data_IF_754896169320
#
_entry.id   IF_754896169320
#
_cell.length_a   1.000
_cell.length_b   1.000
_cell.length_c   1.000
_cell.angle_alpha   90.00
_cell.angle_beta   90.00
_cell.angle_gamma   90.00
#
_symmetry.space_group_name_H-M   'P 1'
#
loop_
_entity.id
_entity.type
_entity.pdbx_description
1 polymer ?
#
# COMPACT_ATOMS: atom_id res chain seq x y z
N UNK A 1 64.08 -65.42 -20.55
CA UNK A 1 63.69 -65.45 -19.69
C UNK A 1 63.66 -63.99 -18.83
N UNK A 2 64.41 -62.52 -18.91
CA UNK A 2 64.30 -61.37 -18.57
C UNK A 2 62.94 -60.63 -19.00
N UNK A 3 62.34 -60.75 -19.71
CA UNK A 3 61.22 -60.02 -20.64
C UNK A 3 60.07 -60.78 -19.96
N UNK A 4 59.96 -61.51 -19.79
CA UNK A 4 58.40 -62.06 -19.02
C UNK A 4 58.27 -61.73 -17.59
N UNK A 5 59.14 -61.41 -16.32
CA UNK A 5 58.94 -60.96 -15.39
C UNK A 5 58.77 -59.49 -15.34
N UNK A 6 58.98 -58.37 -16.26
CA UNK A 6 59.02 -56.92 -16.79
C UNK A 6 57.62 -57.21 -16.99
N UNK A 7 57.18 -57.95 -17.54
CA UNK A 7 55.77 -57.00 -18.10
C UNK A 7 54.47 -57.80 -17.00
N UNK A 8 54.58 -58.95 -15.91
CA UNK A 8 54.20 -59.35 -15.37
C UNK A 8 54.12 -58.02 -13.96
N UNK A 9 55.28 -57.24 -13.62
CA UNK A 9 54.99 -56.30 -12.62
C UNK A 9 54.77 -54.81 -13.12
N UNK A 10 54.58 -54.90 -14.09
CA UNK A 10 53.91 -54.04 -14.88
C UNK A 10 52.57 -53.76 -15.03
N UNK A 11 51.85 -55.18 -15.18
CA UNK A 11 50.55 -55.85 -15.22
C UNK A 11 49.77 -55.67 -13.65
N UNK A 12 50.30 -55.94 -12.54
CA UNK A 12 50.17 -55.49 -11.67
C UNK A 12 50.28 -54.48 -11.17
N UNK A 13 50.92 -53.47 -11.39
CA UNK A 13 51.01 -52.09 -11.21
C UNK A 13 50.05 -51.64 -11.61
N UNK A 14 49.62 -51.94 -12.85
CA UNK A 14 48.29 -51.04 -13.53
C UNK A 14 46.39 -51.47 -12.79
N UNK A 15 46.82 -52.57 -12.28
CA UNK A 15 45.57 -53.65 -11.83
C UNK A 15 45.82 -52.53 -10.22
N UNK A 16 46.93 -52.19 -9.66
CA UNK A 16 46.41 -51.51 -8.18
C UNK A 16 45.80 -50.06 -8.36
N UNK A 17 46.24 -48.79 -9.57
CA UNK A 17 45.57 -47.79 -10.13
C UNK A 17 43.95 -47.90 -10.09
N UNK A 18 43.54 -48.70 -10.35
CA UNK A 18 42.25 -48.92 -10.92
C UNK A 18 40.81 -49.02 -9.71
N UNK A 19 41.60 -48.80 -8.47
CA UNK A 19 40.62 -48.81 -7.15
C UNK A 19 40.46 -47.86 -6.43
N UNK A 20 40.80 -46.50 -6.87
CA UNK A 20 40.56 -45.43 -5.64
C UNK A 20 39.62 -44.39 -6.51
N UNK A 21 38.82 -44.46 -7.43
CA UNK A 21 38.14 -43.39 -7.92
C UNK A 21 36.67 -43.67 -7.38
N UNK A 22 36.66 -44.13 -6.31
CA UNK A 22 35.60 -43.96 -5.27
C UNK A 22 34.92 -42.66 -5.67
N UNK A 23 34.04 -42.40 -6.90
CA UNK A 23 33.15 -41.33 -7.24
C UNK A 23 32.25 -41.08 -5.67
N UNK A 24 33.00 -40.53 -5.27
CA UNK A 24 31.91 -39.66 -4.30
C UNK A 24 30.71 -38.79 -4.84
N UNK A 25 29.78 -39.90 -4.54
CA UNK A 25 28.67 -39.51 -5.60
C UNK A 25 27.67 -38.18 -4.93
N UNK A 26 27.88 -37.06 -5.23
CA UNK A 26 27.00 -35.83 -4.59
C UNK A 26 25.49 -36.31 -4.30
N UNK A 27 25.64 -36.57 -3.04
CA UNK A 27 24.18 -36.81 -2.89
C UNK A 27 22.82 -35.37 -3.80
N UNK A 28 21.84 -35.92 -3.98
CA UNK A 28 21.15 -34.95 -4.43
C UNK A 28 20.52 -33.89 -3.17
N UNK A 29 20.59 -32.50 -3.86
CA UNK A 29 20.79 -31.59 -2.79
C UNK A 29 19.17 -31.81 -2.12
N UNK A 30 19.39 -32.02 -0.56
CA UNK A 30 18.26 -32.91 0.06
C UNK A 30 17.31 -31.75 0.25
N UNK A 31 16.11 -31.88 -0.36
CA UNK A 31 14.63 -30.86 -0.03
C UNK A 31 14.66 -30.26 1.37
N UNK A 32 14.83 -29.02 1.47
CA UNK A 32 14.76 -28.26 2.67
C UNK A 32 13.39 -28.94 3.92
N UNK A 33 13.18 -29.56 4.72
CA UNK A 33 12.32 -30.13 5.73
C UNK A 33 11.91 -28.87 6.67
N UNK A 34 10.52 -29.05 7.00
CA UNK A 34 9.89 -27.90 8.34
C UNK A 34 10.90 -28.53 9.95
N UNK A 35 11.44 -27.56 9.98
CA UNK A 35 12.07 -27.56 11.35
C UNK A 35 11.00 -27.95 12.72
N UNK A 36 10.19 -26.90 12.32
CA UNK A 36 9.21 -26.56 14.02
C UNK A 36 9.34 -25.49 14.47
N UNK A 37 8.63 -25.17 14.95
CA UNK A 37 8.46 -23.80 15.70
C UNK A 37 9.25 -23.46 17.27
N UNK A 38 9.35 -25.12 17.81
CA UNK A 38 9.95 -24.80 19.00
C UNK A 38 11.93 -24.88 18.73
N UNK A 39 12.31 -25.30 17.50
CA UNK A 39 13.46 -25.28 16.87
C UNK A 39 13.51 -23.55 16.72
N UNK A 40 12.64 -23.02 15.77
CA UNK A 40 12.78 -21.56 15.89
C UNK A 40 13.23 -20.81 17.13
N UNK A 41 12.36 -21.35 17.93
CA UNK A 41 12.28 -20.23 19.68
C UNK A 41 13.70 -20.56 20.32
N UNK A 42 14.45 -21.59 20.13
CA UNK A 42 15.92 -21.60 20.72
C UNK A 42 16.33 -20.86 20.45
N UNK A 43 16.20 -19.99 19.33
CA UNK A 43 17.33 -18.87 18.77
C UNK A 43 16.82 -17.38 18.85
N UNK A 44 15.40 -17.55 18.38
CA UNK A 44 15.16 -16.25 17.66
C UNK A 44 13.49 -16.17 18.73
N UNK A 45 13.69 -16.56 20.66
CA UNK A 45 12.93 -16.16 21.72
C UNK A 45 12.30 -14.84 21.36
N UNK A 46 13.00 -13.73 21.18
CA UNK A 46 12.61 -12.51 21.59
C UNK A 46 11.39 -12.26 20.39
N UNK A 47 11.89 -12.35 19.08
CA UNK A 47 10.63 -12.82 17.94
C UNK A 47 9.78 -13.35 17.78
N UNK A 48 10.06 -14.50 18.79
CA UNK A 48 8.67 -15.03 18.72
C UNK A 48 7.75 -14.65 20.02
N UNK A 49 8.14 -14.07 20.92
CA UNK A 49 7.38 -13.07 22.07
C UNK A 49 6.76 -12.15 21.59
N UNK A 50 7.31 -11.26 20.31
CA UNK A 50 6.91 -10.11 19.98
C UNK A 50 5.38 -10.22 19.16
N UNK A 51 6.08 -11.45 17.90
CA UNK A 51 5.01 -12.33 17.40
C UNK A 51 3.64 -12.76 17.79
N UNK A 52 3.85 -13.32 18.92
CA UNK A 52 2.65 -13.99 19.89
C UNK A 52 1.81 -12.69 20.47
N UNK A 53 2.63 -11.86 20.56
CA UNK A 53 1.22 -10.83 20.96
C UNK A 53 0.62 -10.10 19.73
N UNK A 54 0.64 -10.23 18.54
CA UNK A 54 0.24 -9.66 17.33
C UNK A 54 -1.07 -11.31 16.68
N UNK A 55 -2.18 -10.47 16.46
CA UNK A 55 -3.24 -11.26 15.70
C UNK A 55 -2.86 -12.38 15.05
N UNK A 56 -1.86 -12.44 14.05
CA UNK A 56 -1.43 -13.00 13.33
C UNK A 56 -0.72 -14.22 14.26
N UNK A 57 0.34 -13.50 15.17
CA UNK A 57 0.96 -14.82 16.51
C UNK A 57 0.33 -15.86 16.72
N UNK A 58 -0.70 -15.04 17.05
CA UNK A 58 -2.07 -15.53 18.30
C UNK A 58 -2.85 -17.07 17.61
N UNK A 59 -2.71 -16.77 15.91
CA UNK A 59 -3.26 -17.78 15.54
C UNK A 59 -2.42 -19.10 15.16
N UNK A 60 -1.43 -18.68 14.55
CA UNK A 60 -0.28 -19.38 14.29
C UNK A 60 0.54 -19.77 15.55
N UNK A 61 0.95 -19.24 16.79
CA UNK A 61 1.30 -20.02 17.90
C UNK A 61 0.50 -20.40 19.13
N UNK A 62 -0.92 -19.92 19.04
CA UNK A 62 -1.70 -20.36 19.89
C UNK A 62 -3.16 -20.53 19.97
N UNK A 63 -3.10 -21.05 18.40
CA UNK A 63 -4.59 -21.33 18.49
C UNK A 63 -4.73 -21.68 16.69
N UNK A 64 -3.64 -22.24 16.23
CA UNK A 64 -3.89 -22.77 14.82
C UNK A 64 -5.01 -23.78 14.31
N UNK A 65 -5.91 -23.23 13.16
CA UNK A 65 -6.78 -24.05 12.81
C UNK A 65 -6.64 -25.18 11.55
N UNK A 66 -5.52 -25.02 11.25
CA UNK A 66 -5.19 -26.10 9.79
C UNK A 66 -3.43 -26.01 9.83
N UNK A 67 -3.65 -27.14 8.94
CA UNK A 67 -1.86 -28.03 8.80
C UNK A 67 -1.07 -26.28 8.20
N UNK A 68 -1.29 -25.49 8.06
CA UNK A 68 -0.46 -24.45 7.02
C UNK A 68 -0.48 -23.50 8.68
N UNK A 69 -1.41 -22.85 9.10
CA UNK A 69 -1.30 -22.69 10.58
C UNK A 69 0.09 -22.98 11.65
N UNK A 70 -0.33 -24.23 11.58
CA UNK A 70 0.56 -24.93 12.53
C UNK A 70 2.06 -25.44 12.12
N UNK A 71 2.13 -24.83 11.31
CA UNK A 71 3.78 -24.59 10.92
C UNK A 71 4.46 -23.23 11.59
N UNK A 72 3.66 -22.51 12.03
CA UNK A 72 3.85 -21.40 12.74
C UNK A 72 4.77 -20.52 11.72
N UNK A 73 5.82 -19.91 11.93
CA UNK A 73 7.11 -19.39 11.69
C UNK A 73 7.26 -19.87 10.05
N UNK A 74 7.60 -21.26 9.93
CA UNK A 74 7.86 -21.69 8.43
C UNK A 74 6.24 -21.68 7.30
N UNK A 75 5.06 -21.08 8.02
CA UNK A 75 4.04 -20.88 7.16
C UNK A 75 4.48 -19.79 6.12
N UNK A 76 5.32 -18.56 6.75
CA UNK A 76 5.68 -17.49 5.88
C UNK A 76 6.89 -17.89 5.76
N UNK A 77 8.27 -18.26 6.04
CA UNK A 77 9.58 -18.15 5.95
C UNK A 77 9.86 -19.42 5.24
N UNK A 78 8.84 -20.48 4.87
CA UNK A 78 9.22 -21.60 4.22
C UNK A 78 10.32 -22.51 5.06
N UNK A 79 10.75 -23.96 4.37
CA UNK A 79 11.38 -24.88 5.22
C UNK A 79 12.40 -24.67 6.05
N UNK A 80 12.91 -25.11 7.15
CA UNK A 80 14.13 -24.08 7.80
C UNK A 80 14.90 -25.10 7.99
N UNK A 81 14.62 -26.61 7.81
CA UNK A 81 15.90 -27.41 8.02
C UNK A 81 17.26 -26.72 7.96
N UNK A 82 17.16 -26.22 6.34
CA UNK A 82 18.75 -26.15 6.05
C UNK A 82 19.21 -25.22 6.88
N UNK A 83 18.27 -23.79 7.09
CA UNK A 83 19.27 -22.77 7.81
C UNK A 83 19.38 -23.13 9.10
N UNK A 84 18.69 -24.69 9.76
CA UNK A 84 19.11 -24.91 11.45
C UNK A 84 20.27 -25.70 11.18
N UNK A 85 20.54 -26.52 10.29
CA UNK A 85 21.55 -27.09 9.69
C UNK A 85 23.23 -26.16 10.05
N UNK A 86 22.78 -25.40 9.48
CA UNK A 86 24.12 -24.59 8.57
C UNK A 86 23.89 -23.17 9.75
N UNK A 87 23.75 -23.56 11.16
CA UNK A 87 23.70 -22.55 12.29
C UNK A 87 23.14 -21.28 12.35
N UNK A 88 22.13 -21.06 11.93
CA UNK A 88 21.70 -19.76 11.34
C UNK A 88 22.04 -19.09 10.09
N UNK A 89 21.76 -17.18 10.42
CA UNK A 89 22.40 -16.61 9.64
C UNK A 89 21.29 -15.44 8.75
N UNK A 90 21.25 -14.63 8.74
CA UNK A 90 20.32 -13.65 7.96
C UNK A 90 20.39 -13.90 6.06
N UNK A 91 19.57 -14.66 5.87
CA UNK A 91 18.90 -15.10 4.44
C UNK A 91 19.47 -16.73 4.00
N UNK A 92 20.32 -17.37 5.28
CA UNK A 92 20.96 -18.56 4.92
C UNK A 92 20.15 -19.36 4.65
N UNK A 93 19.39 -20.66 4.12
CA UNK A 93 18.83 -21.42 3.95
C UNK A 93 17.32 -21.21 4.36
N UNK A 94 16.98 -20.21 4.48
CA UNK A 94 15.38 -19.66 4.55
C UNK A 94 14.85 -19.22 3.00
N UNK A 95 14.04 -20.07 2.32
CA UNK A 95 12.91 -19.50 1.11
C UNK A 95 12.63 -18.11 1.05
N UNK A 96 12.09 -17.59 2.23
CA UNK A 96 11.60 -16.01 2.01
C UNK A 96 12.24 -15.72 3.68
N UNK A 97 12.53 -14.37 2.86
CA UNK A 97 12.94 -13.49 3.53
C UNK A 97 11.67 -12.26 3.66
N UNK A 98 11.43 -11.28 4.51
CA UNK A 98 11.02 -10.21 4.17
C UNK A 98 11.46 -9.54 4.49
N UNK A 99 12.29 -8.32 3.69
CA UNK A 99 12.66 -7.03 3.18
C UNK A 99 12.45 -6.38 2.33
N UNK A 100 12.21 -4.72 2.83
CA UNK A 100 11.73 -3.53 2.18
C UNK A 100 12.79 -3.67 1.16
N UNK A 101 11.87 -3.31 -0.11
CA UNK A 101 12.73 -2.19 -1.53
C UNK A 101 13.59 -3.56 -2.55
N UNK A 102 13.46 -4.64 -2.87
CA UNK A 102 13.48 -5.46 -4.31
C UNK A 102 11.95 -5.94 -4.46
N UNK A 103 12.31 -5.89 -6.13
CA UNK A 103 11.28 -6.27 -6.82
C UNK A 103 11.10 -7.84 -7.12
N UNK A 104 12.04 -8.66 -7.35
CA UNK A 104 12.10 -9.97 -7.06
C UNK A 104 12.08 -10.67 -5.57
N UNK A 105 12.20 -10.11 -4.89
CA UNK A 105 11.70 -10.25 -3.35
C UNK A 105 10.48 -10.12 -2.84
N UNK A 106 9.71 -9.13 -3.63
CA UNK A 106 8.19 -8.15 -3.37
C UNK A 106 7.73 -9.66 -3.58
N UNK A 107 7.67 -10.56 -4.76
CA UNK A 107 6.82 -11.22 -5.59
C UNK A 107 6.64 -13.06 -4.15
N UNK A 108 7.85 -13.17 -4.05
CA UNK A 108 8.14 -14.18 -3.09
C UNK A 108 7.56 -13.87 -1.32
N UNK A 109 7.42 -12.55 -1.21
CA UNK A 109 6.95 -12.11 -0.28
C UNK A 109 5.31 -12.07 0.48
N UNK A 110 5.25 -11.42 -1.11
CA UNK A 110 3.51 -11.35 -1.39
C UNK A 110 2.71 -12.41 -1.50
N UNK A 111 3.40 -13.83 -2.19
CA UNK A 111 2.65 -14.51 -2.53
C UNK A 111 2.89 -15.61 -0.66
N UNK A 112 3.65 -15.48 0.13
CA UNK A 112 3.68 -16.02 1.34
C UNK A 112 2.11 -15.22 2.04
N UNK A 113 2.18 -14.16 1.74
CA UNK A 113 0.85 -13.54 2.28
C UNK A 113 -0.54 -13.81 1.96
N UNK A 114 -0.47 -13.56 0.20
CA UNK A 114 -1.39 -14.11 -0.66
C UNK A 114 -2.15 -15.68 -0.41
N UNK A 115 -1.26 -16.54 -0.04
CA UNK A 115 -1.50 -17.76 0.62
C UNK A 115 -2.80 -17.87 1.34
N UNK A 116 -2.95 -16.96 2.18
CA UNK A 116 -4.33 -16.62 2.93
C UNK A 116 -4.92 -15.49 2.81
N UNK A 117 -4.31 -14.55 2.38
CA UNK A 117 -5.06 -12.94 2.24
C UNK A 117 -5.53 -12.62 0.62
N UNK A 118 -6.75 -13.79 0.15
CA UNK A 118 -6.57 -12.86 -1.63
C UNK A 118 -8.53 -12.62 -1.51
N UNK A 119 -8.82 -12.52 -0.68
CA UNK A 119 -9.95 -11.83 -0.35
C UNK A 119 -10.45 -10.56 0.39
N UNK A 120 -11.47 -10.23 0.27
CA UNK A 120 -11.99 -8.69 0.67
C UNK A 120 -11.42 -7.90 0.47
N UNK A 121 -10.81 -6.72 0.73
CA UNK A 121 -9.88 -5.82 -0.12
C UNK A 121 -8.65 -6.06 -0.43
N UNK A 122 -8.40 -6.90 -0.37
CA UNK A 122 -7.20 -7.70 -1.24
C UNK A 122 -7.68 -8.12 -2.83
N UNK A 123 -8.90 -8.04 -2.94
CA UNK A 123 -9.34 -9.21 -4.28
C UNK A 123 -8.47 -8.77 -5.53
N UNK A 124 -8.17 -7.13 -5.38
CA UNK A 124 -7.67 -6.56 -6.60
C UNK A 124 -6.36 -6.71 -6.33
N UNK A 125 -5.19 -6.89 -5.61
CA UNK A 125 -4.16 -6.73 -5.47
C UNK A 125 -3.14 -6.75 -6.54
N UNK A 126 -3.39 -7.99 -6.72
CA UNK A 126 -2.26 -8.21 -8.27
C UNK A 126 -2.58 -7.17 -9.56
N UNK A 127 -3.94 -6.82 -9.25
CA UNK A 127 -3.90 -6.12 -10.77
C UNK A 127 -3.82 -4.10 -10.36
N UNK A 128 -3.75 -4.57 -9.24
CA UNK A 128 -3.18 -2.80 -8.64
C UNK A 128 -1.85 -2.36 -9.01
N UNK A 129 -1.87 -1.32 -8.93
CA UNK A 129 -0.62 -0.44 -9.24
C UNK A 129 0.97 -0.66 -8.20
N UNK A 130 0.04 -0.73 -7.53
CA UNK A 130 0.70 -1.22 -5.97
C UNK A 130 2.27 -2.77 -6.45
N UNK A 131 1.47 -3.52 -6.80
CA UNK A 131 2.10 -4.72 -7.23
C UNK A 131 2.41 -4.82 -8.42
N UNK A 132 1.75 -3.97 -9.60
CA UNK A 132 2.91 -3.80 -10.96
C UNK A 132 3.91 -2.97 -10.60
N UNK A 133 4.56 -2.82 -9.29
CA UNK A 133 5.71 -1.60 -8.97
C UNK A 133 6.84 -2.28 -8.08
N UNK A 134 6.35 -3.61 -7.79
CA UNK A 134 6.80 -4.28 -6.65
C UNK A 134 6.73 -4.03 -5.39
N UNK A 135 5.90 -3.24 -5.06
CA UNK A 135 5.72 -2.71 -3.52
C UNK A 135 5.00 -4.19 -2.82
N UNK A 136 5.59 -4.62 -1.82
CA UNK A 136 5.50 -5.58 -0.93
C UNK A 136 4.58 -5.33 0.44
N UNK A 137 3.84 -6.34 0.55
CA UNK A 137 3.12 -6.24 1.23
C UNK A 137 3.84 -5.59 2.86
N UNK A 138 4.67 -6.32 3.07
CA UNK A 138 5.43 -5.54 4.19
C UNK A 138 6.31 -4.08 4.15
N UNK A 139 5.90 -3.56 3.06
CA UNK A 139 6.42 -1.77 2.87
C UNK A 139 5.17 -0.92 3.81
N UNK A 140 4.50 -1.82 3.83
CA UNK A 140 2.90 -1.25 4.60
C UNK A 140 2.79 -1.78 6.15
N UNK A 141 2.78 -3.14 5.97
CA UNK A 141 2.87 -3.98 7.12
C UNK A 141 3.91 -4.08 8.09
N UNK A 142 3.60 -4.25 9.35
CA UNK A 142 4.37 -5.55 10.16
C UNK A 142 3.49 -6.37 10.57
N UNK A 143 4.16 -7.85 10.96
CA UNK A 143 2.89 -8.88 11.24
C UNK A 143 4.09 -9.56 12.36
N UNK A 144 5.41 -8.88 12.82
CA UNK A 144 6.22 -9.65 13.78
C UNK A 144 6.67 -8.47 14.72
N UNK A 145 5.78 -7.54 14.99
CA UNK A 145 5.19 -6.80 16.52
C UNK A 145 4.59 -6.41 16.61
N UNK A 146 3.15 -6.21 17.56
CA UNK A 146 1.79 -5.35 17.61
C UNK A 146 2.53 -4.18 17.93
N UNK A 147 2.31 -3.30 16.14
CA UNK A 147 2.28 -1.99 16.31
C UNK A 147 0.66 -1.52 16.15
N UNK A 148 -0.09 -1.85 15.91
CA UNK A 148 -1.82 -1.33 16.40
C UNK A 148 -2.64 -2.53 16.07
N UNK A 149 -3.89 -1.94 16.62
CA UNK A 149 -4.73 -3.35 17.03
C UNK A 149 -5.35 -3.86 15.55
N UNK A 150 -5.65 -2.99 14.72
CA UNK A 150 -6.71 -3.46 13.63
C UNK A 150 -5.24 -3.60 11.61
N UNK A 151 -4.46 -2.70 11.87
CA UNK A 151 -4.10 -2.31 10.87
C UNK A 151 -2.42 -3.28 10.25
N UNK A 152 -1.69 -2.98 11.64
CA UNK A 152 -0.28 -3.57 11.92
C UNK A 152 0.55 -2.57 10.87
N UNK A 153 0.12 -1.73 11.11
CA UNK A 153 0.81 -0.25 9.70
C UNK A 153 2.73 -0.66 10.35
N UNK A 154 3.61 -0.86 9.77
CA UNK A 154 4.80 -0.59 9.38
C UNK A 154 5.20 0.56 10.06
N UNK A 155 6.21 0.25 11.22
CA UNK A 155 6.63 1.56 11.98
C UNK A 155 7.27 2.70 10.85
N UNK A 156 7.44 3.70 10.82
CA UNK A 156 7.71 4.94 10.02
C UNK A 156 9.07 5.20 11.07
N UNK A 157 9.18 5.79 11.98
CA UNK A 157 9.77 6.17 12.87
C UNK A 157 9.15 5.94 14.69
N UNK A 158 9.85 5.63 15.69
CA UNK A 158 9.32 5.58 17.19
C UNK A 158 8.69 6.48 17.64
N UNK A 159 8.66 7.67 16.85
CA UNK A 159 7.77 9.03 17.48
C UNK A 159 6.64 9.33 16.84
N UNK A 160 5.95 8.36 15.73
CA UNK A 160 4.53 8.28 15.40
C UNK A 160 3.92 7.53 15.72
N UNK A 161 2.51 7.96 16.40
CA UNK A 161 1.86 7.18 17.48
C UNK A 161 0.76 6.25 16.30
N UNK A 162 1.26 5.01 16.24
CA UNK A 162 0.20 4.04 15.36
C UNK A 162 -1.18 3.75 16.02
N UNK A 163 -1.54 4.74 17.18
CA UNK A 163 -2.82 4.10 17.25
C UNK A 163 -4.50 5.27 16.84
N UNK A 164 -4.09 5.58 15.78
CA UNK A 164 -5.05 6.65 15.24
C UNK A 164 -4.46 6.80 13.19
N UNK A 165 -5.14 6.91 12.57
CA UNK A 165 -5.15 7.39 10.96
C UNK A 165 -4.31 7.78 10.49
N UNK A 166 -3.97 8.93 11.15
CA UNK A 166 -2.52 9.47 11.00
C UNK A 166 -1.47 8.58 10.98
N UNK A 167 -1.38 7.52 11.51
CA UNK A 167 -0.36 6.37 11.07
C UNK A 167 -0.25 6.37 9.81
N UNK A 168 -1.28 6.19 8.51
CA UNK A 168 -1.62 5.75 7.29
C UNK A 168 -0.93 7.01 6.64
N UNK A 169 -1.00 8.41 6.72
CA UNK A 169 -0.09 9.70 6.16
C UNK A 169 1.35 8.91 6.52
N UNK A 170 1.88 8.78 7.18
CA UNK A 170 3.28 8.64 7.20
C UNK A 170 3.53 7.54 6.42
N UNK A 171 3.01 6.70 6.95
CA UNK A 171 3.27 5.31 5.71
C UNK A 171 3.27 5.06 4.36
N UNK A 172 2.06 6.03 3.81
CA UNK A 172 1.94 6.13 2.10
C UNK A 172 2.55 7.52 1.91
N UNK A 173 3.32 8.31 2.53
CA UNK A 173 4.05 9.58 2.93
C UNK A 173 5.47 9.00 2.47
N UNK A 174 5.71 8.06 2.70
CA UNK A 174 7.29 7.70 2.56
C UNK A 174 7.50 7.32 1.07
N UNK A 175 6.47 6.87 0.10
CA UNK A 175 6.43 7.29 -1.03
C UNK A 175 5.71 8.28 -1.87
N UNK A 176 4.72 8.35 -1.52
CA UNK A 176 4.09 9.32 -1.61
C UNK A 176 4.19 10.82 -1.28
N UNK A 177 5.38 11.50 -1.77
CA UNK A 177 5.74 12.59 -1.11
C UNK A 177 5.21 14.14 -1.69
N UNK A 178 4.41 14.30 -2.79
CA UNK A 178 4.06 15.15 -3.53
C UNK A 178 2.47 15.25 -3.00
N UNK A 179 2.20 13.85 -2.30
CA UNK A 179 0.53 14.10 -1.22
C UNK A 179 1.04 14.36 0.02
N UNK A 180 1.76 14.55 0.38
CA UNK A 180 2.37 14.14 1.79
C UNK A 180 2.66 15.78 2.10
N UNK A 181 3.55 16.95 0.82
CA UNK A 181 3.73 18.31 0.95
C UNK A 181 2.54 18.76 0.96
N UNK A 182 1.56 18.08 -0.18
CA UNK A 182 0.26 19.23 -0.35
C UNK A 182 -0.86 19.37 1.01
N UNK A 183 -0.44 18.08 2.03
CA UNK A 183 -1.13 18.32 2.82
C UNK A 183 -0.20 18.87 4.30
N UNK A 184 0.14 19.70 3.85
CA UNK A 184 0.99 20.84 4.37
C UNK A 184 0.31 22.08 3.96
N UNK A 185 -0.24 22.31 3.22
CA UNK A 185 -0.92 23.28 2.88
C UNK A 185 -1.74 23.83 3.58
N UNK A 186 -2.26 25.63 3.58
CA UNK A 186 -2.96 25.88 4.28
C UNK A 186 -4.07 25.29 4.47
N UNK A 187 -5.15 25.25 3.24
CA UNK A 187 -6.15 24.11 3.03
C UNK A 187 -6.12 22.82 2.98
N UNK A 188 -6.27 22.16 3.44
CA UNK A 188 -6.25 20.78 3.52
C UNK A 188 -7.35 19.56 3.94
N UNK A 189 -7.52 18.78 3.64
CA UNK A 189 -8.59 17.54 4.44
C UNK A 189 -7.71 17.19 5.65
N UNK A 190 -8.40 16.58 7.25
CA UNK A 190 -8.05 16.63 8.27
C UNK A 190 -7.61 15.66 8.04
N UNK A 191 -6.16 14.93 7.45
CA UNK A 191 -5.50 13.75 7.53
C UNK A 191 -4.35 13.84 8.74
N UNK A 192 -3.48 15.02 8.78
CA UNK A 192 -2.97 15.39 9.67
C UNK A 192 -3.41 15.35 11.17
N UNK A 193 -4.85 15.64 11.76
CA UNK A 193 -5.58 15.33 12.69
C UNK A 193 -5.69 14.27 12.86
N UNK A 194 -5.78 13.60 12.04
CA UNK A 194 -6.75 11.59 11.96
C UNK A 194 -8.11 11.72 12.37
N UNK A 195 -8.37 12.76 11.82
CA UNK A 195 -9.94 12.47 11.61
C UNK A 195 -10.39 11.47 10.37
N UNK A 196 -9.59 11.54 9.44
CA UNK A 196 -9.80 10.95 8.19
C UNK A 196 -8.21 9.85 7.89
N UNK A 197 -8.29 9.35 7.32
CA UNK A 197 -7.10 8.72 6.43
C UNK A 197 -7.03 8.59 4.88
N UNK A 198 -5.95 8.06 4.49
CA UNK A 198 -5.71 7.68 2.96
C UNK A 198 -6.93 6.66 2.63
N UNK A 199 -6.71 5.63 3.64
CA UNK A 199 -8.10 4.05 3.30
C UNK A 199 -9.23 4.47 3.32
N UNK A 200 -9.42 6.36 3.95
CA UNK A 200 -11.16 6.47 3.41
C UNK A 200 -11.44 6.34 2.46
N UNK A 201 -10.46 7.23 1.31
CA UNK A 201 -10.88 7.20 0.08
C UNK A 201 -10.44 6.27 -0.66
N UNK A 202 -9.08 5.93 -0.52
CA UNK A 202 -8.41 4.55 -1.50
C UNK A 202 -8.27 3.48 -1.17
N UNK A 203 -8.32 2.77 -1.80
CA UNK A 203 -8.50 1.20 -1.58
C UNK A 203 -6.63 1.20 -1.77
N UNK A 204 -5.92 0.79 -0.93
CA UNK A 204 -4.07 0.30 -1.48
C UNK A 204 -3.62 -0.91 -2.00
N UNK A 205 -4.87 -1.74 -1.27
CA UNK A 205 -4.28 -2.69 -2.57
C UNK A 205 -5.27 -3.15 -3.93
N UNK A 206 -5.91 -2.48 -4.14
CA UNK A 206 -6.62 -2.29 -5.66
C UNK A 206 -7.95 -2.14 -5.79
N UNK A 207 -8.71 -1.42 -6.64
CA UNK A 207 -9.91 -1.37 -7.22
C UNK A 207 -10.01 -1.37 -8.45
N UNK A 208 -10.98 -1.79 -9.05
CA UNK A 208 -11.74 -1.72 -10.63
C UNK A 208 -11.77 -0.28 -10.99
N UNK A 209 -11.83 0.72 -9.87
CA UNK A 209 -11.70 2.34 -9.82
C UNK A 209 -10.53 2.97 -10.07
N UNK A 210 -10.95 3.81 -11.14
CA UNK A 210 -9.42 4.80 -11.38
C UNK A 210 -8.81 5.34 -9.92
N UNK A 211 -7.69 5.53 -9.73
CA UNK A 211 -6.26 5.67 -9.33
C UNK A 211 -7.25 5.34 -7.82
N UNK A 212 -7.36 3.88 -7.67
CA UNK A 212 -7.91 3.04 -6.38
C UNK A 212 -8.79 3.77 -5.23
N UNK A 213 -9.71 4.52 -6.06
CA UNK A 213 -11.03 4.64 -5.48
C UNK A 213 -11.69 3.95 -4.84
N UNK A 214 -12.42 3.89 -3.27
CA UNK A 214 -13.44 3.17 -3.28
C UNK A 214 -14.76 2.97 -3.31
N UNK A 215 -14.88 3.96 -4.51
CA UNK A 215 -16.16 4.12 -5.37
C UNK A 215 -15.76 4.53 -6.81
N UNK A 216 -17.13 4.08 -7.66
CA UNK A 216 -16.96 4.33 -8.94
C UNK A 216 -16.33 5.59 -9.67
N UNK A 217 -16.70 6.56 -9.22
CA UNK A 217 -16.38 7.70 -9.85
C UNK A 217 -15.81 9.07 -8.12
N UNK A 218 -14.79 10.68 -8.47
CA UNK A 218 -14.82 10.54 -7.48
C UNK A 218 -15.89 11.44 -6.78
N UNK A 219 -16.84 11.70 -7.32
CA UNK A 219 -18.23 12.62 -6.94
C UNK A 219 -18.62 11.15 -5.79
N UNK A 220 -18.97 10.36 -6.63
CA UNK A 220 -19.17 8.94 -5.16
C UNK A 220 -18.62 9.09 -4.01
N UNK A 221 -17.45 9.07 -4.24
CA UNK A 221 -15.98 9.17 -3.11
C UNK A 221 -16.32 10.58 -2.57
N UNK A 222 -16.75 11.65 -2.22
CA UNK A 222 -17.01 12.68 -2.13
C UNK A 222 -18.47 12.64 -1.58
N UNK A 223 -19.10 12.00 -1.71
CA UNK A 223 -21.05 12.58 -1.50
C UNK A 223 -20.98 11.04 -0.05
N UNK A 224 -19.87 9.82 -0.16
CA UNK A 224 -19.96 8.87 0.66
C UNK A 224 -20.04 10.18 2.65
N UNK A 225 -19.18 11.22 2.11
CA UNK A 225 -19.34 12.38 3.32
C UNK A 225 -20.19 13.46 3.06
N UNK A 226 -20.09 13.78 2.16
CA UNK A 226 -21.00 14.75 1.38
C UNK A 226 -22.41 15.40 0.50
N UNK A 227 -22.68 14.04 1.35
CA UNK A 227 -24.20 13.87 0.94
C UNK A 227 -24.99 15.01 0.57
N UNK A 228 -25.38 15.82 1.65
CA UNK A 228 -25.76 17.67 1.12
C UNK A 228 -25.76 17.92 -0.46
N UNK A 229 -24.33 17.41 -1.09
CA UNK A 229 -23.41 17.83 -2.46
C UNK A 229 -24.78 16.94 -3.37
N UNK A 230 -25.14 15.76 -3.27
CA UNK A 230 -25.36 14.95 -4.93
C UNK A 230 -26.74 15.01 -5.02
N UNK A 231 -27.52 15.87 -4.76
CA UNK A 231 -28.77 16.51 -5.26
C UNK A 231 -29.60 15.21 -4.94
N UNK A 232 -30.72 15.05 -6.24
CA UNK A 232 -30.72 15.69 -7.39
C UNK A 232 -30.98 17.60 -6.91
N UNK A 233 -30.91 18.13 -7.41
CA UNK A 233 -31.14 19.46 -7.70
C UNK A 233 -32.08 19.84 -8.97
N UNK A 234 -32.66 20.81 -8.91
CA UNK A 234 -33.31 21.49 -10.28
C UNK A 234 -32.82 22.10 -11.30
N UNK A 235 -31.52 22.89 -10.73
CA UNK A 235 -31.15 23.45 -11.25
C UNK A 235 -29.20 22.83 -10.92
N UNK A 236 -28.60 22.17 -12.08
CA UNK A 236 -27.90 21.43 -11.63
C UNK A 236 -26.63 22.44 -12.41
N UNK A 237 -25.35 22.03 -11.44
CA UNK A 237 -23.99 23.00 -12.55
C UNK A 237 -23.22 21.67 -12.92
N UNK A 238 -23.37 21.99 -14.56
CA UNK A 238 -22.70 20.88 -15.13
C UNK A 238 -21.16 20.19 -14.91
N UNK A 239 -19.96 21.29 -14.97
CA UNK A 239 -18.70 20.84 -13.80
C UNK A 239 -18.92 20.31 -12.13
N UNK A 240 -19.57 20.32 -11.33
CA UNK A 240 -20.25 20.33 -10.33
C UNK A 240 -20.70 18.33 -10.36
N UNK A 241 -21.43 18.20 -11.20
CA UNK A 241 -21.94 16.88 -11.63
C UNK A 241 -21.30 15.96 -12.26
N UNK A 242 -20.71 16.61 -12.63
CA UNK A 242 -19.20 15.48 -13.99
C UNK A 242 -18.02 15.12 -13.02
N UNK A 243 -17.28 16.43 -12.22
CA UNK A 243 -16.35 15.83 -11.01
C UNK A 243 -16.12 16.99 -10.30
N UNK A 244 -15.88 16.59 -9.00
CA UNK A 244 -15.69 17.75 -8.07
C UNK A 244 -14.25 17.82 -8.26
N UNK A 245 -13.37 17.41 -8.43
CA UNK A 245 -12.04 17.29 -8.83
C UNK A 245 -11.67 18.65 -9.75
N UNK A 246 -12.70 19.27 -10.48
CA UNK A 246 -12.79 20.31 -11.45
C UNK A 246 -12.29 21.32 -11.19
N UNK A 247 -12.91 21.25 -9.95
CA UNK A 247 -12.70 22.60 -8.77
C UNK A 247 -11.73 22.57 -8.05
N UNK A 248 -11.86 21.45 -6.86
CA UNK A 248 -11.44 21.03 -5.54
C UNK A 248 -9.69 20.07 -6.09
N UNK A 249 -9.00 20.18 -4.92
CA UNK A 249 -7.92 19.18 -5.08
C UNK A 249 -8.26 18.88 -3.47
N UNK A 250 -8.61 17.19 -3.11
CA UNK A 250 -8.55 17.01 -1.74
C UNK A 250 -7.31 16.72 -1.61
N UNK A 251 -6.59 17.20 -1.37
CA UNK A 251 -4.96 16.48 -0.85
C UNK A 251 -4.34 17.48 -0.58
N UNK A 252 -4.82 18.55 -0.67
CA UNK A 252 -4.02 20.13 -0.52
C UNK A 252 -4.35 21.25 -1.16
N UNK A 253 -4.80 22.35 -0.99
CA UNK A 253 -4.38 23.64 -1.77
C UNK A 253 -3.75 24.95 -0.29
N UNK A 254 -3.15 26.16 -1.31
CA UNK A 254 -3.03 26.87 -0.95
C UNK A 254 -4.42 28.24 -0.62
N UNK A 255 -5.49 27.58 -1.45
CA UNK A 255 -6.41 28.73 -1.38
C UNK A 255 -8.17 27.64 -0.70
N UNK A 256 -8.75 28.47 -0.12
CA UNK A 256 -9.85 28.26 0.99
C UNK A 256 -10.63 27.16 0.32
N UNK A 257 -11.09 26.44 1.19
CA UNK A 257 -11.93 25.30 0.33
C UNK A 257 -11.37 24.29 -0.61
N UNK A 258 -10.27 24.10 -0.42
CA UNK A 258 -9.43 22.96 -1.37
C UNK A 258 -9.94 23.14 -2.62
N UNK A 259 -9.44 24.29 -3.10
CA UNK A 259 -9.85 25.28 -4.46
C UNK A 259 -8.53 25.39 -5.29
N UNK A 260 -8.19 24.94 -5.96
CA UNK A 260 -7.21 24.37 -7.11
C UNK A 260 -6.60 25.66 -7.34
N UNK A 261 -7.50 27.27 -8.13
CA UNK A 261 -7.48 28.50 -7.92
C UNK A 261 -8.23 29.07 -6.67
N UNK A 262 -7.56 30.04 -6.60
CA UNK A 262 -9.09 31.21 -5.84
C UNK A 262 -10.03 31.82 -6.83
N UNK A 263 -10.93 31.83 -5.77
CA UNK A 263 -12.18 32.51 -6.83
C UNK A 263 -11.94 34.04 -6.76
N UNK A 264 -11.93 34.61 -7.81
CA UNK A 264 -13.06 34.34 -9.04
C UNK A 264 -12.50 33.27 -10.07
N UNK A 265 -10.97 33.22 -9.78
CA UNK A 265 -10.18 32.42 -10.91
C UNK A 265 -10.59 31.38 -11.70
N UNK A 266 -10.92 30.23 -10.37
CA UNK A 266 -11.43 29.10 -10.60
C UNK A 266 -13.30 29.37 -11.74
N UNK A 267 -13.84 30.08 -11.33
CA UNK A 267 -15.00 30.47 -12.24
C UNK A 267 -14.31 31.36 -13.51
N UNK A 268 -13.77 31.80 -13.73
CA UNK A 268 -13.74 32.50 -15.16
C UNK A 268 -12.49 31.86 -15.95
N UNK A 269 -11.85 30.29 -15.28
CA UNK A 269 -11.63 29.48 -16.47
C UNK A 269 -12.38 28.97 -17.16
N UNK A 270 -13.67 28.92 -16.87
CA UNK A 270 -14.64 28.18 -17.63
C UNK A 270 -15.72 29.73 -18.12
N UNK A 271 -15.98 30.83 -17.11
CA UNK A 271 -16.92 31.42 -17.63
C UNK A 271 -15.95 32.84 -18.01
N UNK A 272 -15.37 32.85 -19.39
CA UNK A 272 -14.60 33.70 -19.91
C UNK A 272 -15.43 34.85 -20.73
N UNK A 273 -16.65 34.74 -21.12
CA UNK A 273 -17.32 35.47 -21.80
C UNK A 273 -18.43 36.20 -20.87
N UNK A 274 -18.52 36.23 -19.57
CA UNK A 274 -20.09 36.43 -18.91
C UNK A 274 -20.11 37.92 -18.13
N UNK A 275 -20.51 38.59 -18.84
CA UNK A 275 -20.96 40.00 -19.00
C UNK A 275 -21.92 40.19 -17.67
N UNK A 276 -21.83 40.93 -16.71
CA UNK A 276 -22.82 40.58 -15.54
C UNK A 276 -24.07 41.66 -16.66
N UNK A 277 -25.13 40.94 -16.78
CA UNK A 277 -26.15 42.19 -17.55
C UNK A 277 -26.54 42.92 -16.03
N UNK A 278 -26.62 44.79 -16.83
CA UNK A 278 -26.88 45.15 -15.72
C UNK A 278 -25.79 46.37 -14.59
N UNK A 279 -24.79 45.56 -15.62
CA UNK A 279 -23.79 46.86 -14.88
C UNK A 279 -23.11 47.88 -15.48
N UNK A 280 -23.46 49.26 -14.67
CA UNK A 280 -23.27 50.41 -15.24
C UNK A 280 -21.84 50.37 -15.80
N UNK A 281 -21.77 50.91 -17.05
CA UNK A 281 -20.22 51.39 -17.74
C UNK A 281 -19.57 52.65 -17.12
N UNK A 282 -18.35 52.05 -16.22
CA UNK A 282 -17.71 53.27 -15.75
C UNK A 282 -17.58 53.04 -14.64
N UNK A 283 -18.52 52.53 -13.66
CA UNK A 283 -18.42 52.08 -12.33
C UNK A 283 -16.89 51.42 -12.01
N UNK A 284 -16.50 51.12 -11.30
CA UNK A 284 -15.20 50.67 -10.61
C UNK A 284 -15.39 49.04 -10.01
N UNK A 285 -15.96 48.53 -11.25
CA UNK A 285 -17.16 46.92 -11.48
C UNK A 285 -15.71 45.91 -10.84
N UNK A 286 -14.66 46.27 -11.01
CA UNK A 286 -13.36 45.16 -10.58
C UNK A 286 -13.09 45.15 -8.91
N UNK A 287 -13.81 46.13 -8.17
CA UNK A 287 -13.64 46.35 -6.72
C UNK A 287 -14.99 45.17 -6.23
N UNK A 288 -15.83 45.39 -7.07
CA UNK A 288 -17.25 45.14 -6.53
C UNK A 288 -17.22 43.18 -6.73
N UNK A 289 -16.77 43.12 -8.73
CA UNK A 289 -17.01 42.19 -9.29
C UNK A 289 -16.03 41.20 -8.90
N UNK A 290 -14.48 41.10 -8.78
CA UNK A 290 -13.42 40.75 -8.88
C UNK A 290 -13.49 39.99 -7.33
N UNK A 291 -14.18 39.92 -6.83
CA UNK A 291 -13.61 39.81 -5.00
C UNK A 291 -13.41 38.02 -4.95
N UNK A 292 -15.04 38.00 -5.51
CA UNK A 292 -15.56 36.31 -4.97
C UNK A 292 -16.91 36.28 -5.85
N UNK A 293 -17.07 35.20 -7.17
CA UNK A 293 -18.17 35.31 -7.72
C UNK A 293 -19.18 34.32 -6.67
N UNK A 294 -19.05 33.69 -5.77
CA UNK A 294 -19.49 33.05 -4.99
C UNK A 294 -20.22 34.18 -3.65
N UNK A 295 -19.98 35.14 -3.32
CA UNK A 295 -20.77 36.20 -2.53
C UNK A 295 -22.32 36.46 -3.13
N UNK A 296 -22.23 35.89 -4.26
CA UNK A 296 -23.46 36.45 -5.11
C UNK A 296 -24.11 34.92 -5.73
N UNK A 297 -23.53 34.45 -6.46
CA UNK A 297 -23.89 32.61 -6.93
C UNK A 297 -23.19 31.22 -6.17
N UNK A 298 -24.07 31.90 -4.16
CA UNK A 298 -23.25 30.96 -3.69
C UNK A 298 -23.98 29.59 -3.32
N UNK A 299 -24.63 29.06 -4.16
CA UNK A 299 -25.53 27.91 -5.01
C UNK A 299 -24.80 27.22 -6.40
N UNK A 300 -23.34 27.35 -5.89
CA UNK A 300 -23.09 26.68 -7.45
C UNK A 300 -22.79 25.07 -7.65
N UNK A 301 -22.78 24.63 -6.40
CA UNK A 301 -22.87 22.61 -6.10
C UNK A 301 -24.41 22.24 -6.82
N UNK A 302 -25.61 22.74 -6.56
CA UNK A 302 -26.93 22.89 -7.41
C UNK A 302 -28.07 23.52 -6.28
N UNK A 303 -29.00 24.23 -6.90
CA UNK A 303 -29.92 24.67 -6.38
C UNK A 303 -30.98 24.57 -6.90
N UNK A 304 -32.22 24.11 -6.02
CA UNK A 304 -33.81 24.25 -5.84
C UNK A 304 -34.30 25.79 -5.36
N UNK A 305 -33.57 26.10 -5.75
CA UNK A 305 -34.57 28.01 -5.82
C UNK A 305 -34.92 28.26 -6.79
N UNK A 306 -36.18 29.34 -6.83
CA UNK A 306 -36.69 29.78 -7.85
C UNK A 306 -35.87 30.76 -9.05
N UNK A 307 -35.07 31.25 -8.24
CA UNK A 307 -33.63 32.44 -8.98
C UNK A 307 -33.54 31.23 -10.23
N UNK A 308 -33.27 29.96 -10.40
CA UNK A 308 -33.18 29.22 -11.30
C UNK A 308 -31.61 28.88 -11.77
N UNK A 309 -31.10 28.67 -12.36
CA UNK A 309 -29.63 28.27 -12.75
C UNK A 309 -28.81 29.33 -12.61
N UNK A 310 -29.04 30.85 -12.55
CA UNK A 310 -27.99 31.69 -11.97
C UNK A 310 -27.61 31.30 -10.15
N UNK A 311 -27.87 30.31 -9.51
CA UNK A 311 -27.26 29.76 -8.57
C UNK A 311 -27.09 30.91 -7.39
N UNK A 312 -28.07 32.28 -7.46
CA UNK A 312 -27.99 32.94 -6.49
C UNK A 312 -28.78 32.36 -5.47
N UNK A 313 -28.92 32.44 -4.22
CA UNK A 313 -30.19 31.73 -3.83
C UNK A 313 -31.07 30.93 -3.30
#
# INVERSE_FOLDING_TARGET
>A
MRNSVVAALVASFLLLLTHSVWSAQAQPPQKATYAGNEVCKACHAAQVEKFSKTVMGKIFISNPRNDLEKRSCESCHGPASEHVAKGGGKGVGIPVTFRKGTEESATAQNEACLACHQRGVQTYWEASPHAGRGVGCVNCHTIMEKTSDRFQLAKVDDKTPFFNKRAQTEVCGQCHLQRKAALQRSSHMPLREGKIACSDCHNPHGTPNPVMLKQASVNENCYACHTERRGPFMWEHVPVMENCGNCHDPHGSNNDRLLKLTDPRVCTSCHIYDFHPGTPRGLTSQFFFNRSCTNCHSQIHGSNHPAGKRFTR
#
